data_IF_002096611979
#
_entry.id   IF_002096611979
#
_cell.length_a   1.000
_cell.length_b   1.000
_cell.length_c   1.000
_cell.angle_alpha   90.00
_cell.angle_beta   90.00
_cell.angle_gamma   90.00
#
_symmetry.space_group_name_H-M   'P 1'
#
loop_
_entity.id
_entity.type
_entity.pdbx_description
1 polymer ?
#
# COMPACT_ATOMS: atom_id res chain seq x y z
N UNK A 1 6.69 30.68 4.76
CA UNK A 1 6.64 29.28 5.24
C UNK A 1 7.50 28.87 4.88
N UNK A 2 9.12 27.69 5.52
CA UNK A 2 9.88 27.72 5.26
C UNK A 2 10.06 26.56 3.92
N UNK A 3 10.13 26.99 2.90
CA UNK A 3 9.91 25.61 1.47
C UNK A 3 10.46 24.53 1.91
N UNK A 4 11.74 24.34 2.23
CA UNK A 4 12.41 22.95 2.80
C UNK A 4 11.33 22.81 3.86
N UNK A 5 11.07 22.81 4.82
CA UNK A 5 10.04 22.40 5.49
C UNK A 5 8.83 22.01 5.08
N UNK A 6 8.43 22.66 4.09
CA UNK A 6 7.11 22.28 2.87
C UNK A 6 7.49 20.66 2.35
N UNK A 7 7.97 21.14 1.34
CA UNK A 7 8.89 19.67 0.89
C UNK A 7 8.73 18.98 1.51
N UNK A 8 9.97 18.53 2.71
CA UNK A 8 10.03 17.45 4.12
C UNK A 8 8.58 16.89 3.79
N UNK A 9 7.69 17.53 4.74
CA UNK A 9 6.03 17.35 4.77
C UNK A 9 5.68 16.91 3.42
N UNK A 10 5.69 16.89 2.33
CA UNK A 10 4.88 16.40 1.46
C UNK A 10 5.98 15.00 0.95
N UNK A 11 7.04 14.98 1.04
CA UNK A 11 8.34 13.91 1.08
C UNK A 11 8.03 12.91 2.06
N UNK A 12 7.76 12.96 2.97
CA UNK A 12 6.92 12.22 4.14
C UNK A 12 5.66 12.17 4.14
N UNK A 13 4.59 12.55 3.37
CA UNK A 13 3.59 11.68 3.14
C UNK A 13 3.96 10.41 1.91
N UNK A 14 4.16 11.44 1.22
CA UNK A 14 4.67 10.65 -0.14
C UNK A 14 5.22 9.19 0.44
N UNK A 15 6.17 9.19 0.98
CA UNK A 15 7.19 8.31 1.66
C UNK A 15 6.03 6.98 2.34
N UNK A 16 5.00 7.43 3.20
CA UNK A 16 4.29 6.89 4.20
C UNK A 16 2.98 6.19 2.99
N UNK A 17 2.64 6.67 1.85
CA UNK A 17 2.14 6.17 0.85
C UNK A 17 2.85 4.93 -0.41
N UNK A 18 3.99 5.21 0.26
CA UNK A 18 4.74 3.89 -0.60
C UNK A 18 5.15 3.06 0.19
N UNK A 19 5.45 3.02 1.83
CA UNK A 19 4.93 2.01 2.53
C UNK A 19 3.83 1.18 2.72
N UNK A 20 2.91 1.73 2.60
CA UNK A 20 1.64 1.07 2.12
C UNK A 20 1.64 0.10 0.73
N UNK A 21 1.76 0.30 -0.17
CA UNK A 21 2.17 0.22 -1.49
C UNK A 21 3.19 -1.29 -0.86
N UNK A 22 4.44 -1.61 -0.77
CA UNK A 22 5.09 -2.34 -0.25
C UNK A 22 4.56 -2.81 0.72
N UNK A 23 3.90 -2.80 1.47
CA UNK A 23 3.41 -3.63 2.55
C UNK A 23 1.95 -4.79 1.58
N UNK A 24 1.55 -3.86 0.60
CA UNK A 24 0.53 -4.79 -0.18
C UNK A 24 1.40 -5.66 -1.01
N UNK A 25 2.43 -5.36 -1.17
CA UNK A 25 3.25 -6.27 -2.43
C UNK A 25 3.48 -8.08 -1.48
N UNK A 26 4.38 -6.88 -0.10
CA UNK A 26 4.86 -7.79 0.70
C UNK A 26 3.49 -9.63 0.79
N UNK A 27 2.47 -8.39 1.22
CA UNK A 27 1.40 -9.40 1.72
C UNK A 27 0.93 -10.80 0.34
N UNK A 28 0.77 -9.92 -1.13
CA UNK A 28 0.14 -10.66 -1.85
C UNK A 28 1.51 -12.06 -2.49
N UNK A 29 2.67 -11.33 -2.69
CA UNK A 29 4.23 -12.30 -2.38
C UNK A 29 3.40 -13.60 -1.66
N UNK A 30 3.46 -13.03 -0.11
CA UNK A 30 3.19 -14.46 0.93
C UNK A 30 1.95 -14.79 0.95
N UNK A 31 0.83 -14.72 0.43
CA UNK A 31 -0.33 -15.40 -0.01
C UNK A 31 0.16 -16.30 -1.54
N UNK A 32 0.33 -15.71 -2.41
CA UNK A 32 1.03 -16.47 -3.33
C UNK A 32 2.18 -17.68 -3.30
N UNK A 33 2.91 -17.36 -2.52
CA UNK A 33 4.12 -18.25 -2.01
C UNK A 33 2.95 -19.26 -1.13
N UNK A 34 2.13 -19.04 -0.58
CA UNK A 34 1.24 -20.04 0.35
C UNK A 34 0.71 -20.91 -0.16
N UNK A 35 -0.15 -20.21 -1.32
CA UNK A 35 -0.53 -20.79 -2.24
C UNK A 35 0.46 -22.06 -3.33
N UNK A 36 0.92 -21.46 -4.01
CA UNK A 36 1.99 -22.26 -4.19
C UNK A 36 2.65 -23.61 -3.60
N UNK A 37 2.98 -23.79 -2.18
CA UNK A 37 3.19 -24.94 -0.90
C UNK A 37 1.91 -25.30 -0.94
N UNK A 38 0.89 -25.02 -1.13
CA UNK A 38 -0.34 -25.83 -0.66
C UNK A 38 -0.99 -26.58 -1.98
N UNK A 39 -0.58 -26.16 -3.26
CA UNK A 39 -0.64 -26.66 -4.68
C UNK A 39 0.28 -27.69 -4.64
N UNK A 40 1.70 -27.40 -4.51
CA UNK A 40 2.84 -28.21 -4.71
C UNK A 40 2.60 -28.66 -6.29
N UNK A 41 3.00 -30.15 -6.35
CA UNK A 41 3.12 -30.77 -7.55
C UNK A 41 1.81 -31.17 -8.14
N UNK A 42 0.44 -30.72 -7.60
CA UNK A 42 -0.57 -30.82 -8.15
C UNK A 42 -1.53 -30.11 -9.05
N UNK A 43 -0.56 -29.41 -9.40
CA UNK A 43 -0.90 -28.47 -10.62
C UNK A 43 0.05 -26.78 -10.46
N UNK A 44 0.35 -26.35 -11.83
CA UNK A 44 0.90 -25.58 -12.08
C UNK A 44 0.67 -24.19 -11.80
N UNK A 45 1.47 -23.58 -10.54
CA UNK A 45 0.95 -22.31 -10.22
C UNK A 45 1.92 -21.19 -10.74
N UNK A 46 2.11 -20.60 -11.54
CA UNK A 46 3.08 -19.87 -12.01
C UNK A 46 3.44 -18.19 -11.61
N UNK A 47 2.32 -18.05 -10.76
CA UNK A 47 1.40 -16.17 -10.51
C UNK A 47 3.07 -16.10 -9.78
N UNK A 48 3.72 -14.94 -9.38
CA UNK A 48 4.73 -14.55 -8.52
C UNK A 48 4.19 -13.21 -8.30
N UNK A 49 5.09 -12.87 -6.83
CA UNK A 49 5.06 -11.58 -6.24
C UNK A 49 5.62 -10.33 -7.14
N UNK A 50 6.81 -10.72 -7.91
CA UNK A 50 7.34 -10.24 -9.39
C UNK A 50 6.37 -9.61 -10.11
N UNK A 51 5.04 -10.56 -10.68
CA UNK A 51 4.37 -10.06 -11.08
C UNK A 51 3.62 -8.73 -11.07
N UNK A 52 4.18 -8.09 -9.54
CA UNK A 52 3.07 -7.10 -9.45
C UNK A 52 3.95 -6.01 -8.55
N UNK A 53 5.47 -5.63 -9.18
CA UNK A 53 6.34 -4.86 -8.73
C UNK A 53 6.14 -3.48 -9.08
N UNK A 54 5.18 -3.55 -10.84
CA UNK A 54 5.25 -2.15 -11.33
C UNK A 54 3.73 -2.23 -11.15
N UNK A 55 2.89 -3.06 -10.21
CA UNK A 55 1.68 -2.16 -10.58
C UNK A 55 1.05 -1.08 -9.61
N UNK A 56 0.18 -0.61 -10.41
CA UNK A 56 -0.26 0.80 -9.54
C UNK A 56 -0.95 0.08 -8.11
N UNK A 57 -1.64 1.43 -7.20
CA UNK A 57 -2.27 1.14 -5.80
C UNK A 57 -3.20 0.19 -6.35
N UNK A 58 -3.78 1.02 -7.36
CA UNK A 58 -5.37 0.21 -7.74
C UNK A 58 -5.16 -1.16 -8.24
N UNK A 59 -4.37 -1.98 -9.02
CA UNK A 59 -4.07 -2.46 -8.95
C UNK A 59 -3.59 -3.82 -7.89
N UNK A 60 -2.54 -3.18 -6.79
CA UNK A 60 -2.48 -3.98 -5.95
C UNK A 60 -3.73 -4.26 -5.02
N UNK A 61 -4.47 -3.12 -4.72
CA UNK A 61 -5.36 -3.23 -3.86
C UNK A 61 -6.89 -4.39 -4.50
N UNK A 62 -6.85 -4.07 -5.78
CA UNK A 62 -7.86 -5.05 -5.97
C UNK A 62 -7.37 -6.76 -6.45
N UNK A 63 -5.72 -6.99 -6.20
CA UNK A 63 -5.04 -8.39 -6.31
C UNK A 63 -5.36 -8.58 -4.83
N UNK A 64 -5.13 -8.06 -3.66
CA UNK A 64 -5.27 -8.01 -2.23
C UNK A 64 -6.90 -8.33 -2.15
N UNK A 65 -7.59 -7.83 -2.75
CA UNK A 65 -9.15 -7.95 -2.23
C UNK A 65 -9.72 -9.18 -2.71
N UNK A 66 -8.70 -10.36 -3.56
CA UNK A 66 -8.88 -11.98 -3.92
C UNK A 66 -8.40 -12.35 -3.11
N UNK A 67 -7.72 -11.67 -1.85
CA UNK A 67 -6.70 -12.89 -1.30
C UNK A 67 -7.06 -12.96 0.30
N UNK A 68 -8.04 -11.99 0.67
CA UNK A 68 -8.19 -11.53 1.73
C UNK A 68 -10.12 -11.62 1.99
N UNK A 69 -10.43 -11.81 2.73
CA UNK A 69 -11.83 -11.40 3.35
C UNK A 69 -12.41 -10.15 4.34
N UNK A 70 -10.90 -9.42 4.30
CA UNK A 70 -11.34 -7.66 5.33
C UNK A 70 -12.02 -6.76 4.18
N UNK A 71 -13.12 -7.01 4.45
CA UNK A 71 -13.62 -6.27 2.75
C UNK A 71 -13.63 -4.39 3.67
N UNK A 72 -13.39 -4.27 5.48
CA UNK A 72 -13.25 -2.85 5.72
C UNK A 72 -11.42 -2.20 5.20
N UNK A 73 -10.40 -2.94 5.56
CA UNK A 73 -9.82 -2.53 5.38
C UNK A 73 -9.27 -2.67 3.42
N UNK A 74 -9.95 -3.57 2.68
CA UNK A 74 -10.21 -3.27 1.22
C UNK A 74 -10.91 -1.38 0.69
N UNK A 75 -11.43 -1.00 1.68
CA UNK A 75 -12.60 0.14 1.86
C UNK A 75 -11.58 1.37 1.84
N UNK A 76 -10.67 1.00 3.11
CA UNK A 76 -9.85 1.98 3.95
C UNK A 76 -8.75 2.46 2.67
N UNK A 77 -8.39 1.07 2.39
CA UNK A 77 -7.53 1.14 1.03
C UNK A 77 -8.06 1.88 -0.16
N UNK A 78 -8.90 2.00 -0.54
CA UNK A 78 -9.36 2.48 -1.86
C UNK A 78 -10.00 4.03 -1.55
N UNK A 79 -10.13 4.38 -0.65
CA UNK A 79 -10.22 5.64 0.03
C UNK A 79 -9.20 6.28 0.14
N UNK A 80 -8.16 5.58 0.91
CA UNK A 80 -6.43 6.34 1.13
C UNK A 80 -5.81 6.22 -0.63
N UNK A 81 -6.42 5.40 -1.93
CA UNK A 81 -5.75 5.90 -3.11
C UNK A 81 -6.44 6.75 -3.57
N UNK A 82 -7.59 7.62 -3.01
CA UNK A 82 -7.69 8.46 -3.50
C UNK A 82 -6.70 9.58 -3.09
N UNK A 83 -6.73 9.89 -2.08
CA UNK A 83 -5.92 10.92 -1.39
C UNK A 83 -4.07 10.52 -2.05
N UNK A 84 -3.93 9.25 -2.01
CA UNK A 84 -2.32 9.13 -2.63
C UNK A 84 -2.16 9.85 -4.17
N UNK A 85 -3.75 9.65 -4.57
CA UNK A 85 -3.38 10.12 -6.50
C UNK A 85 -3.32 11.62 -6.03
N UNK A 86 -4.26 12.13 -5.11
CA UNK A 86 -4.55 14.04 -5.18
C UNK A 86 -3.24 14.26 -5.02
N UNK A 87 -2.13 14.01 -3.73
CA UNK A 87 -0.92 13.79 -3.53
C UNK A 87 -0.03 13.75 -4.64
N UNK A 88 -0.10 13.01 -5.19
CA UNK A 88 0.88 12.70 -6.58
C UNK A 88 0.57 13.82 -7.69
N UNK A 89 -1.10 14.51 -7.74
CA UNK A 89 -1.03 15.32 -9.14
C UNK A 89 -1.14 16.93 -8.38
N UNK A 90 -1.40 17.08 -7.33
CA UNK A 90 -1.91 18.50 -6.69
C UNK A 90 -0.84 18.73 -5.60
N UNK A 91 -0.37 17.79 -4.68
CA UNK A 91 0.98 18.27 -4.40
C UNK A 91 2.53 18.33 -5.19
N UNK A 92 2.33 17.96 -6.35
CA UNK A 92 3.66 18.09 -7.00
C UNK A 92 3.45 19.63 -7.72
N UNK A 93 2.31 19.70 -7.89
CA UNK A 93 1.75 20.92 -9.05
C UNK A 93 1.78 22.23 -7.83
N UNK A 94 1.83 21.77 -6.55
CA UNK A 94 1.84 23.05 -5.93
C UNK A 94 3.30 23.39 -5.50
N UNK A 95 4.26 22.28 -5.54
CA UNK A 95 5.61 22.49 -5.19
C UNK A 95 5.95 22.82 -6.45
N UNK A 96 5.58 23.29 -7.82
CA UNK A 96 6.49 23.88 -9.02
C UNK A 96 5.58 24.83 -9.53
N UNK A 97 4.66 25.20 -8.30
CA UNK A 97 3.66 26.64 -8.66
C UNK A 97 4.66 27.86 -8.16
N UNK A 98 5.65 28.56 -9.20
CA UNK A 98 6.33 29.62 -8.76
C UNK A 98 5.94 30.61 -8.36
N UNK A 99 4.46 31.06 -8.70
CA UNK A 99 3.53 32.22 -8.62
C UNK A 99 3.07 32.73 -7.64
N UNK A 100 3.39 32.05 -6.23
CA UNK A 100 3.24 33.04 -5.17
C UNK A 100 1.66 33.18 -5.25
N UNK A 101 0.28 32.18 -5.85
CA UNK A 101 -0.93 32.54 -5.96
C UNK A 101 -1.61 31.53 -4.68
N UNK A 102 -0.32 30.96 -3.31
CA UNK A 102 -1.23 30.00 -2.99
C UNK A 102 -1.86 31.00 -1.44
N UNK A 103 -3.14 31.16 -1.26
CA UNK A 103 -3.59 32.11 -0.38
C UNK A 103 -3.34 30.86 1.28
N UNK A 104 -3.23 32.05 1.72
CA UNK A 104 -2.71 31.20 3.33
C UNK A 104 -3.53 30.28 4.11
N UNK A 105 -5.14 30.75 3.30
CA UNK A 105 -6.25 29.31 3.62
C UNK A 105 -5.76 28.01 2.99
N UNK A 106 -5.49 28.06 1.99
CA UNK A 106 -5.21 26.71 1.05
C UNK A 106 -3.62 25.95 1.57
N UNK A 107 -2.69 26.55 1.85
CA UNK A 107 -1.93 25.94 2.68
C UNK A 107 -1.55 25.54 4.01
N UNK A 108 -2.60 25.66 5.13
CA UNK A 108 -3.02 25.19 6.04
C UNK A 108 -4.10 24.40 5.86
N UNK A 109 -5.16 24.27 4.61
CA UNK A 109 -5.80 23.01 4.60
C UNK A 109 -5.07 21.89 3.86
N UNK A 110 -4.14 22.39 3.10
CA UNK A 110 -2.88 21.14 2.42
C UNK A 110 -2.26 20.35 3.23
N UNK A 111 -1.74 21.75 4.67
CA UNK A 111 -0.49 21.02 5.51
C UNK A 111 -1.58 19.74 6.50
N UNK A 112 -2.74 20.06 6.79
CA UNK A 112 -3.60 19.39 7.31
C UNK A 112 -3.93 17.71 7.00
N UNK A 113 -4.06 17.81 5.25
CA UNK A 113 -4.37 16.62 4.74
C UNK A 113 -2.98 15.67 4.58
N UNK A 114 -1.61 16.73 4.73
CA UNK A 114 -0.30 16.00 4.72
C UNK A 114 -0.58 15.04 5.83
N UNK A 115 -0.46 15.76 6.96
CA UNK A 115 -0.50 15.00 8.04
C UNK A 115 -1.88 14.06 8.38
N UNK A 116 -3.05 14.04 7.91
CA UNK A 116 -3.74 13.26 7.61
C UNK A 116 -3.56 11.73 7.24
N UNK A 117 -2.99 12.07 6.00
CA UNK A 117 -2.18 10.86 4.67
C UNK A 117 -1.22 9.92 5.40
N UNK A 118 -0.20 10.90 6.25
CA UNK A 118 0.60 10.45 7.26
C UNK A 118 0.34 9.20 7.96
N UNK A 119 -0.88 9.77 8.50
CA UNK A 119 -1.76 9.08 9.84
C UNK A 119 -2.15 7.87 9.19
N UNK A 120 -2.88 7.96 8.38
CA UNK A 120 -3.81 6.71 7.94
C UNK A 120 -2.88 5.86 6.75
N UNK A 121 -1.53 6.18 6.61
CA UNK A 121 -0.74 5.50 5.22
C UNK A 121 -0.21 4.78 6.84
N UNK A 122 -0.12 5.20 7.97
CA UNK A 122 0.63 4.21 9.42
C UNK A 122 -0.19 3.13 9.57
N UNK A 123 -1.36 3.74 9.53
CA UNK A 123 -2.02 2.87 10.19
C UNK A 123 -2.63 1.68 9.10
N UNK A 124 -3.10 2.15 7.87
CA UNK A 124 -3.04 1.00 6.86
C UNK A 124 -1.76 -0.16 6.93
N UNK A 125 -0.89 0.69 6.46
CA UNK A 125 0.42 -0.33 7.09
C UNK A 125 0.38 -1.17 8.22
N UNK A 126 0.57 -1.14 9.27
CA UNK A 126 0.29 -1.94 10.57
C UNK A 126 -1.16 -3.18 10.37
N UNK A 127 -2.31 -2.36 10.00
CA UNK A 127 -3.34 -3.47 9.80
C UNK A 127 -3.06 -4.39 8.38
N UNK A 128 -2.40 -4.08 7.56
CA UNK A 128 -2.04 -5.36 6.55
C UNK A 128 -1.27 -6.19 6.72
N UNK A 129 -0.14 -5.46 7.86
CA UNK A 129 0.86 -6.34 8.32
C UNK A 129 0.61 -7.48 9.46
N UNK A 130 -0.70 -7.31 10.22
CA UNK A 130 -1.54 -8.03 10.76
C UNK A 130 -2.67 -8.52 10.29
N UNK A 131 -2.94 -8.24 8.88
CA UNK A 131 -3.97 -9.24 8.11
C UNK A 131 -2.83 -9.87 7.57
N UNK A 132 -1.68 -9.83 7.25
CA UNK A 132 -1.24 -10.78 7.28
C UNK A 132 -0.61 -12.14 7.85
N UNK A 133 -0.35 -11.49 9.22
CA UNK A 133 -0.33 -12.82 10.16
C UNK A 133 -1.28 -13.59 10.40
N UNK A 134 -2.42 -13.58 9.81
CA UNK A 134 -3.28 -14.57 9.93
C UNK A 134 -2.93 -15.76 9.14
N UNK A 135 -1.94 -15.66 7.67
CA UNK A 135 -1.23 -16.72 6.93
C UNK A 135 -0.20 -17.03 6.99
N UNK A 136 0.90 -16.21 7.82
CA UNK A 136 2.67 -16.15 7.29
C UNK A 136 2.51 -16.91 8.43
N UNK A 137 1.97 -17.46 9.73
CA UNK A 137 2.66 -18.39 10.19
C UNK A 137 2.41 -19.98 9.44
N UNK A 138 1.81 -20.23 8.53
CA UNK A 138 1.42 -21.18 7.86
C UNK A 138 2.11 -21.69 6.61
N UNK A 139 3.27 -20.57 6.08
CA UNK A 139 3.79 -20.45 4.73
C UNK A 139 5.19 -20.66 5.09
N UNK A 140 5.51 -20.42 6.61
CA UNK A 140 6.50 -20.44 7.12
C UNK A 140 7.22 -21.83 8.25
N UNK A 141 6.07 -22.02 9.11
CA UNK A 141 6.35 -23.26 9.50
C UNK A 141 5.08 -24.41 9.50
N UNK A 142 4.21 -24.78 8.71
CA UNK A 142 3.38 -25.72 8.32
C UNK A 142 4.46 -26.54 7.43
N UNK A 143 4.93 -27.96 7.80
CA UNK A 143 4.96 -28.96 7.12
C UNK A 143 3.66 -29.22 6.02
N UNK A 144 3.42 -28.86 4.97
CA UNK A 144 2.49 -29.63 3.82
C UNK A 144 2.88 -31.01 3.67
N UNK A 145 2.28 -31.94 3.99
CA UNK A 145 2.26 -33.14 3.65
C UNK A 145 2.67 -33.34 1.64
N UNK A 146 3.54 -34.14 2.02
CA UNK A 146 3.79 -34.55 0.47
C UNK A 146 2.96 -35.78 0.23
N UNK A 147 2.02 -35.68 -1.01
CA UNK A 147 1.00 -36.81 -1.49
C UNK A 147 1.45 -37.29 -2.23
N UNK A 148 3.16 -37.46 -2.64
CA UNK A 148 3.36 -37.70 -3.97
C UNK A 148 4.01 -39.43 -3.12
N UNK A 149 3.32 -39.92 -2.78
CA UNK A 149 3.44 -41.62 -2.90
C UNK A 149 3.69 -42.06 -4.13
#
# INVERSE_FOLDING_TARGET
MDEDKFYLKIAYALSGCQLVEQQLKLYITSAFDLVRKCVGSRMTFNIRGEDHDNSSLERLIETFRKLTTNEKLVRDLRKFKDERNFLSHKGIAHCLDYEDQLFYSTAEEFERRLEAIKIEAERLRLELHKEAGNFIGHLYFEQIPDVSK
#
